data_IF_177825272475
#
_entry.id   IF_177825272475
#
_cell.length_a   1.000
_cell.length_b   1.000
_cell.length_c   1.000
_cell.angle_alpha   90.00
_cell.angle_beta   90.00
_cell.angle_gamma   90.00
#
_symmetry.space_group_name_H-M   'P 1'
#
loop_
_entity.id
_entity.type
_entity.pdbx_description
1 polymer ?
#
# COMPACT_ATOMS: atom_id res chain seq x y z
N UNK A 1 -29.30 20.30 76.56
CA UNK A 1 -29.91 19.86 75.23
C UNK A 1 -28.85 19.95 74.43
N UNK A 2 -27.79 18.46 74.58
CA UNK A 2 -26.75 18.20 74.17
C UNK A 2 -26.97 17.57 72.82
N UNK A 3 -26.41 17.60 71.20
CA UNK A 3 -26.50 16.99 70.14
C UNK A 3 -24.92 16.50 70.07
N UNK A 4 -24.69 15.31 70.19
CA UNK A 4 -23.38 14.50 69.23
C UNK A 4 -23.45 14.57 67.96
N UNK A 5 -22.15 14.84 67.59
CA UNK A 5 -22.32 14.80 66.19
C UNK A 5 -21.33 13.67 66.10
N UNK A 6 -21.25 12.70 65.33
CA UNK A 6 -20.71 11.15 65.27
C UNK A 6 -19.95 12.01 63.96
N UNK A 7 -18.36 11.19 64.26
CA UNK A 7 -17.52 11.40 63.14
C UNK A 7 -17.80 10.10 62.04
N UNK A 8 -17.82 9.83 61.36
CA UNK A 8 -17.57 8.79 60.20
C UNK A 8 -16.27 8.70 59.96
N UNK A 9 -15.55 7.23 59.99
CA UNK A 9 -14.08 7.06 59.78
C UNK A 9 -14.58 6.53 58.35
N UNK A 10 -14.25 7.27 57.39
CA UNK A 10 -14.36 6.73 55.86
C UNK A 10 -12.85 5.62 55.77
N UNK A 11 -12.90 4.65 56.04
CA UNK A 11 -11.75 3.52 55.07
C UNK A 11 -11.31 3.84 54.16
N UNK A 12 -9.88 4.36 53.30
CA UNK A 12 -9.95 4.22 52.52
C UNK A 12 -9.38 3.05 52.03
N UNK A 13 -10.09 2.08 51.37
CA UNK A 13 -9.07 0.72 50.72
C UNK A 13 -8.17 1.08 49.56
N UNK A 14 -7.00 0.81 49.90
CA UNK A 14 -5.96 0.92 48.81
C UNK A 14 -6.04 -0.36 47.83
N UNK A 15 -7.08 -0.48 46.74
CA UNK A 15 -6.89 -1.33 45.98
C UNK A 15 -5.56 -1.24 45.20
N UNK A 16 -5.37 -2.52 45.52
CA UNK A 16 -3.38 -2.50 44.80
C UNK A 16 -4.03 -2.95 43.28
N UNK A 17 -3.42 -2.65 42.56
CA UNK A 17 -3.62 -3.19 41.18
C UNK A 17 -2.12 -4.25 41.08
N UNK A 18 -2.86 -5.33 40.48
CA UNK A 18 -1.92 -6.48 40.38
C UNK A 18 -0.57 -6.32 39.34
N UNK A 19 0.28 -6.08 39.89
CA UNK A 19 1.29 -6.08 39.06
C UNK A 19 1.42 -7.09 37.74
N UNK A 20 1.62 -6.42 36.79
CA UNK A 20 1.76 -7.79 35.69
C UNK A 20 3.39 -8.16 35.86
N UNK A 21 3.08 -9.48 36.18
CA UNK A 21 3.54 -10.92 36.23
C UNK A 21 4.16 -10.65 35.07
N UNK A 22 4.86 -10.13 34.49
CA UNK A 22 6.35 -10.64 33.64
C UNK A 22 6.29 -12.24 33.47
N UNK A 23 5.55 -12.55 32.54
CA UNK A 23 5.91 -14.04 32.50
C UNK A 23 7.17 -14.73 32.19
N UNK A 24 7.79 -15.35 32.36
CA UNK A 24 9.13 -16.10 32.34
C UNK A 24 9.23 -16.49 31.36
N UNK A 25 10.59 -16.27 30.09
CA UNK A 25 11.25 -16.44 29.41
C UNK A 25 11.23 -18.17 29.68
N UNK A 26 10.57 -19.01 28.55
CA UNK A 26 10.66 -20.56 28.58
C UNK A 26 11.71 -20.47 28.72
N UNK A 27 12.72 -21.75 29.60
CA UNK A 27 13.76 -22.53 29.50
C UNK A 27 14.20 -22.91 28.73
N UNK A 28 15.27 -22.02 27.97
CA UNK A 28 16.08 -22.89 27.08
C UNK A 28 16.53 -24.22 27.06
N UNK A 29 16.71 -25.06 25.86
CA UNK A 29 17.55 -25.87 25.98
C UNK A 29 18.51 -25.93 26.42
N UNK A 30 19.07 -26.74 27.31
CA UNK A 30 20.58 -26.32 27.87
C UNK A 30 21.95 -27.04 26.96
N UNK A 31 21.86 -27.48 25.72
CA UNK A 31 22.20 -28.39 25.08
C UNK A 31 22.64 -28.44 23.63
N UNK A 32 22.99 -27.08 23.33
CA UNK A 32 23.90 -26.77 21.57
C UNK A 32 24.73 -25.38 22.25
N UNK A 33 26.23 -25.76 22.48
CA UNK A 33 26.74 -24.42 22.00
C UNK A 33 26.36 -23.46 21.17
N UNK A 34 26.32 -22.15 22.00
CA UNK A 34 26.03 -20.92 20.88
C UNK A 34 26.60 -19.52 21.20
N UNK A 35 27.35 -19.12 19.85
CA UNK A 35 27.40 -19.85 18.60
C UNK A 35 28.25 -21.49 18.36
N UNK A 36 27.88 -21.94 17.37
CA UNK A 36 28.04 -23.22 17.22
C UNK A 36 29.52 -23.32 16.73
N UNK A 37 30.58 -24.06 16.72
CA UNK A 37 31.68 -24.02 16.54
C UNK A 37 32.01 -23.96 15.46
N UNK A 38 33.13 -23.14 15.09
CA UNK A 38 33.34 -22.27 13.39
C UNK A 38 32.84 -21.16 13.51
N UNK A 39 31.64 -21.20 14.46
CA UNK A 39 31.07 -19.30 13.70
C UNK A 39 31.93 -18.11 14.54
N UNK A 40 31.66 -17.47 13.83
CA UNK A 40 33.00 -16.22 13.88
C UNK A 40 31.79 -15.46 14.52
N UNK A 41 32.37 -14.39 15.94
CA UNK A 41 31.52 -13.21 16.17
C UNK A 41 31.82 -11.96 15.59
N UNK A 42 31.67 -10.77 15.76
CA UNK A 42 31.94 -9.49 15.06
C UNK A 42 33.19 -9.32 15.81
N UNK A 43 34.20 -8.18 15.17
CA UNK A 43 35.19 -8.39 15.37
C UNK A 43 36.41 -9.20 14.92
N UNK A 44 37.82 -9.02 15.34
CA UNK A 44 39.20 -8.95 14.98
C UNK A 44 39.17 -9.83 13.93
N UNK A 45 39.40 -8.88 12.83
CA UNK A 45 39.11 -8.86 11.48
C UNK A 45 38.28 -9.42 10.64
N UNK A 46 36.87 -9.74 11.62
CA UNK A 46 35.72 -10.30 10.61
C UNK A 46 35.27 -9.22 9.73
N UNK A 47 34.83 -9.25 8.39
CA UNK A 47 34.30 -8.62 7.91
C UNK A 47 32.12 -8.84 7.87
N UNK A 48 31.70 -8.41 8.16
CA UNK A 48 30.37 -8.58 8.16
C UNK A 48 29.48 -8.88 7.59
N UNK A 49 28.67 -9.58 7.46
CA UNK A 49 27.94 -9.98 6.06
C UNK A 49 26.55 -8.54 6.18
N UNK A 50 26.47 -8.45 5.03
CA UNK A 50 25.76 -7.41 4.44
C UNK A 50 24.30 -7.94 3.71
N UNK A 51 23.49 -6.99 4.30
CA UNK A 51 21.90 -8.01 3.98
C UNK A 51 21.78 -7.61 2.18
N UNK A 52 21.03 -8.69 1.70
CA UNK A 52 21.13 -8.51 0.23
C UNK A 52 18.99 -8.73 -0.11
N UNK A 53 18.78 -9.65 0.80
CA UNK A 53 17.15 -9.37 0.58
C UNK A 53 16.33 -9.73 2.05
N UNK A 54 15.72 -9.14 2.59
CA UNK A 54 15.11 -9.29 3.77
C UNK A 54 13.66 -9.57 3.64
N UNK A 55 12.93 -10.36 4.51
CA UNK A 55 11.63 -10.99 4.43
C UNK A 55 10.80 -10.62 5.73
N UNK A 56 9.84 -9.97 5.65
CA UNK A 56 8.93 -9.16 6.80
C UNK A 56 8.57 -10.23 7.56
N UNK A 57 8.56 -10.64 9.06
CA UNK A 57 7.65 -11.66 9.66
C UNK A 57 6.61 -11.10 9.61
N UNK A 58 5.83 -12.60 9.50
CA UNK A 58 3.86 -12.65 9.45
C UNK A 58 3.62 -12.00 11.05
N UNK A 59 2.55 -11.65 10.80
CA UNK A 59 1.71 -11.40 12.24
C UNK A 59 0.94 -12.94 12.33
N UNK A 60 0.95 -13.32 13.56
CA UNK A 60 -0.29 -14.42 14.01
C UNK A 60 -1.61 -13.39 14.02
N UNK A 61 -2.69 -14.32 13.76
CA UNK A 61 -4.19 -13.77 13.97
C UNK A 61 -4.58 -13.58 15.58
N UNK A 62 -3.87 -14.06 16.22
CA UNK A 62 -3.62 -13.97 17.98
C UNK A 62 -3.32 -12.86 18.21
N UNK A 63 -2.02 -12.93 17.59
CA UNK A 63 -1.28 -11.27 18.35
C UNK A 63 -1.62 -10.13 17.85
N UNK A 64 -2.72 -10.01 16.41
CA UNK A 64 -3.22 -9.18 16.01
C UNK A 64 -4.51 -8.31 16.84
N UNK A 65 -5.29 -9.63 17.28
CA UNK A 65 -6.64 -9.11 18.28
C UNK A 65 -6.45 -9.00 19.40
N UNK A 66 -4.74 -9.28 19.90
CA UNK A 66 -4.42 -8.52 21.13
C UNK A 66 -3.32 -7.48 21.14
N UNK A 67 -3.36 -7.03 19.84
CA UNK A 67 -2.56 -5.65 19.11
C UNK A 67 -1.28 -5.16 19.65
N UNK A 68 -0.37 -6.67 19.66
CA UNK A 68 0.75 -6.78 20.12
C UNK A 68 2.02 -6.19 19.44
N UNK A 69 2.54 -4.81 19.45
CA UNK A 69 3.74 -4.73 19.09
C UNK A 69 5.18 -4.28 19.45
N UNK A 70 6.36 -4.29 18.95
CA UNK A 70 7.62 -3.94 19.46
C UNK A 70 8.49 -4.82 18.44
N UNK A 71 9.26 -5.53 19.12
CA UNK A 71 10.76 -5.61 18.06
C UNK A 71 11.01 -6.91 18.57
N UNK A 72 11.59 -7.96 18.09
CA UNK A 72 12.06 -9.13 18.68
C UNK A 72 13.41 -9.06 18.15
N UNK A 73 14.07 -9.44 19.09
CA UNK A 73 15.54 -9.56 18.64
C UNK A 73 16.26 -10.98 18.45
N UNK A 74 16.86 -10.97 17.74
CA UNK A 74 17.34 -12.34 17.15
C UNK A 74 18.90 -12.55 17.20
N UNK A 75 19.54 -13.96 17.43
CA UNK A 75 20.80 -13.96 17.24
C UNK A 75 21.25 -14.94 15.86
N UNK A 76 21.74 -14.73 15.03
CA UNK A 76 21.74 -15.38 13.47
C UNK A 76 23.04 -15.79 13.47
N UNK A 77 22.86 -16.83 12.63
CA UNK A 77 24.46 -17.36 11.88
C UNK A 77 24.23 -17.46 10.57
N UNK A 78 24.90 -16.49 9.98
CA UNK A 78 25.06 -16.11 8.26
C UNK A 78 25.86 -16.98 7.73
N UNK A 79 25.81 -18.10 7.49
CA UNK A 79 26.58 -19.05 6.43
C UNK A 79 27.57 -18.51 5.30
N UNK A 80 28.77 -19.21 4.89
CA UNK A 80 29.21 -18.74 3.77
C UNK A 80 28.44 -18.52 2.57
N UNK A 81 27.52 -19.07 2.58
CA UNK A 81 26.90 -18.85 1.01
C UNK A 81 25.43 -17.93 1.24
N UNK A 82 25.69 -17.00 2.35
CA UNK A 82 24.86 -16.05 2.54
C UNK A 82 23.55 -16.45 2.87
N UNK A 83 23.20 -17.80 3.77
CA UNK A 83 22.32 -17.64 4.04
C UNK A 83 21.76 -18.35 5.70
N UNK A 84 20.88 -18.26 6.07
CA UNK A 84 20.63 -18.06 7.52
C UNK A 84 19.83 -19.24 7.80
N UNK A 85 20.93 -20.53 8.47
CA UNK A 85 20.47 -21.39 9.05
C UNK A 85 19.73 -21.96 10.32
N UNK A 86 20.44 -21.44 11.29
CA UNK A 86 20.62 -21.00 12.64
C UNK A 86 20.06 -19.67 12.77
N UNK A 87 18.87 -19.57 13.74
CA UNK A 87 18.50 -18.30 14.55
C UNK A 87 17.72 -18.61 15.46
N UNK A 88 18.26 -17.63 16.83
CA UNK A 88 17.41 -18.03 17.73
C UNK A 88 16.98 -16.64 18.79
N UNK A 89 16.11 -16.69 19.55
CA UNK A 89 15.66 -15.49 20.49
C UNK A 89 16.13 -15.12 20.93
N UNK A 90 16.62 -13.97 21.32
CA UNK A 90 17.46 -12.90 21.86
C UNK A 90 16.74 -12.18 23.01
N UNK A 91 15.92 -11.47 22.82
CA UNK A 91 15.10 -10.63 23.34
C UNK A 91 14.09 -10.95 22.21
N UNK A 92 12.68 -11.63 23.17
CA UNK A 92 11.41 -12.22 23.00
C UNK A 92 10.41 -10.80 22.79
N UNK A 93 9.48 -10.80 21.88
CA UNK A 93 8.55 -9.93 22.10
C UNK A 93 7.43 -10.30 22.46
N UNK A 94 7.02 -11.77 22.27
CA UNK A 94 5.90 -12.22 22.72
C UNK A 94 5.91 -13.50 22.49
N UNK A 95 6.23 -14.58 23.38
CA UNK A 95 6.01 -15.88 23.67
C UNK A 95 4.69 -16.70 23.27
N UNK A 96 3.58 -16.19 23.87
CA UNK A 96 2.53 -16.79 24.23
C UNK A 96 1.34 -16.48 22.43
N UNK A 97 1.67 -15.70 22.05
CA UNK A 97 0.92 -15.56 20.53
C UNK A 97 1.45 -16.34 19.31
N UNK A 98 2.81 -16.23 19.40
CA UNK A 98 3.69 -17.00 18.28
C UNK A 98 4.95 -15.57 17.25
N UNK A 99 4.98 -14.62 17.93
CA UNK A 99 5.60 -13.77 16.89
C UNK A 99 7.13 -13.96 16.76
N UNK A 100 7.62 -14.45 18.41
CA UNK A 100 9.05 -15.10 18.18
C UNK A 100 9.36 -16.13 17.30
N UNK A 101 8.08 -17.05 17.15
CA UNK A 101 8.37 -17.79 16.13
C UNK A 101 8.43 -17.27 14.67
N UNK A 102 7.73 -16.50 14.78
CA UNK A 102 7.40 -15.53 13.10
C UNK A 102 8.82 -14.93 12.75
N UNK A 103 9.49 -14.28 13.59
CA UNK A 103 10.74 -13.61 13.15
C UNK A 103 11.46 -14.59 13.22
N UNK A 104 11.59 -15.69 13.83
CA UNK A 104 12.56 -16.58 13.80
C UNK A 104 12.67 -17.03 12.26
N UNK A 105 11.64 -17.56 11.70
CA UNK A 105 10.82 -18.16 10.56
C UNK A 105 10.70 -16.78 9.40
N UNK A 106 10.83 -15.75 9.89
CA UNK A 106 11.23 -14.82 8.57
C UNK A 106 12.91 -14.39 8.43
N UNK A 107 13.36 -14.70 9.35
CA UNK A 107 15.05 -14.39 9.76
C UNK A 107 15.51 -15.55 8.84
N UNK A 108 15.26 -16.46 8.80
CA UNK A 108 15.92 -17.77 7.71
C UNK A 108 15.64 -17.51 6.64
N UNK A 109 14.73 -16.96 6.10
CA UNK A 109 14.35 -16.41 4.34
C UNK A 109 15.51 -15.40 4.16
N UNK A 110 15.73 -14.59 4.94
CA UNK A 110 16.68 -13.33 4.38
C UNK A 110 18.03 -14.14 3.47
N UNK A 111 18.52 -13.30 2.98
CA UNK A 111 19.66 -13.77 2.41
C UNK A 111 20.88 -12.81 2.49
N UNK A 112 22.21 -13.06 2.62
CA UNK A 112 23.25 -11.67 2.69
C UNK A 112 24.64 -12.24 1.87
N UNK A 113 25.04 -10.76 1.81
CA UNK A 113 26.63 -11.12 1.42
C UNK A 113 27.33 -11.92 2.11
N UNK A 114 27.86 -12.91 1.84
CA UNK A 114 28.94 -13.73 3.09
C UNK A 114 29.31 -12.36 4.02
N UNK A 115 29.89 -12.84 5.39
CA UNK A 115 31.20 -12.52 5.87
C UNK A 115 32.10 -12.76 5.93
N UNK A 116 33.75 -12.33 5.70
CA UNK A 116 34.40 -12.42 5.72
C UNK A 116 35.73 -12.41 6.82
N UNK A 117 36.39 -13.54 6.61
CA UNK A 117 37.71 -13.71 7.85
C UNK A 117 39.07 -13.75 7.00
N UNK A 118 40.32 -13.02 6.86
CA UNK A 118 41.08 -13.06 5.48
C UNK A 118 40.94 -13.11 3.99
N UNK A 119 39.49 -12.97 4.20
CA UNK A 119 38.65 -12.73 2.88
C UNK A 119 38.76 -14.37 2.33
N UNK A 120 38.43 -14.86 3.04
CA UNK A 120 37.99 -16.13 3.09
C UNK A 120 36.19 -16.44 3.73
N UNK A 121 35.30 -16.57 3.12
CA UNK A 121 33.76 -16.67 3.33
C UNK A 121 34.07 -17.78 4.76
N UNK A 122 33.34 -17.46 5.88
CA UNK A 122 32.83 -17.86 6.66
C UNK A 122 31.77 -17.76 8.12
N UNK A 123 31.42 -18.63 8.65
CA UNK A 123 30.40 -18.08 9.24
C UNK A 123 30.04 -16.98 9.97
N UNK A 124 29.21 -16.07 9.99
CA UNK A 124 29.55 -15.03 11.28
C UNK A 124 28.15 -15.30 12.18
N UNK A 125 28.34 -14.66 13.21
CA UNK A 125 27.25 -14.64 14.27
C UNK A 125 26.73 -13.31 14.19
N UNK A 126 25.48 -13.19 13.55
CA UNK A 126 25.17 -11.44 13.95
C UNK A 126 23.76 -11.38 14.70
N UNK A 127 23.36 -10.32 14.93
CA UNK A 127 22.61 -9.77 15.93
C UNK A 127 21.41 -9.13 15.14
N UNK A 128 19.75 -9.36 14.56
CA UNK A 128 19.14 -8.59 13.82
C UNK A 128 17.89 -8.23 14.43
N UNK A 129 17.08 -7.37 14.03
CA UNK A 129 15.85 -7.15 15.48
C UNK A 129 14.99 -7.15 13.86
N UNK A 130 13.91 -7.37 14.38
CA UNK A 130 12.56 -7.22 13.62
C UNK A 130 11.89 -6.76 14.07
N UNK A 131 11.25 -5.91 13.17
CA UNK A 131 10.17 -5.27 14.04
C UNK A 131 8.56 -5.51 13.52
N UNK A 132 7.82 -5.43 14.85
CA UNK A 132 5.68 -5.83 14.75
C UNK A 132 5.25 -4.81 14.65
N UNK A 133 4.71 -3.96 14.04
CA UNK A 133 4.00 -3.13 14.37
C UNK A 133 2.54 -3.46 13.54
N UNK A 134 1.63 -3.25 13.87
CA UNK A 134 0.40 -3.08 13.48
C UNK A 134 0.45 -1.88 13.15
N UNK A 135 0.26 -2.42 11.56
CA UNK A 135 -0.12 -1.29 10.59
C UNK A 135 -1.46 -0.28 11.48
N UNK A 136 -1.44 0.97 12.04
CA UNK A 136 -2.61 1.21 11.75
C UNK A 136 -3.24 1.03 10.68
N UNK A 137 -4.46 1.18 10.79
CA UNK A 137 -5.09 0.55 9.46
C UNK A 137 -4.87 2.26 8.53
N UNK A 138 -4.15 2.32 7.94
CA UNK A 138 -3.21 3.01 6.96
C UNK A 138 -4.85 4.46 6.91
N UNK A 139 -3.92 5.41 7.53
CA UNK A 139 -5.50 6.74 7.53
C UNK A 139 -6.26 6.74 6.50
N UNK A 140 -7.51 6.37 6.93
CA UNK A 140 -8.68 6.30 5.66
C UNK A 140 -7.70 7.35 4.42
N UNK A 141 -7.63 6.69 3.93
CA UNK A 141 -6.33 7.18 3.11
C UNK A 141 -6.74 8.41 1.96
N UNK A 142 -5.87 9.33 2.46
CA UNK A 142 -6.00 11.14 1.85
C UNK A 142 -5.98 10.27 0.03
N UNK A 143 -6.41 11.59 -0.53
CA UNK A 143 -6.45 11.13 -1.81
C UNK A 143 -5.15 11.60 -2.34
N UNK A 144 -4.60 10.48 -3.35
CA UNK A 144 -3.40 11.19 -4.14
C UNK A 144 -3.36 12.62 -3.92
N UNK A 145 -2.12 12.79 -3.73
CA UNK A 145 -1.50 14.83 -2.93
C UNK A 145 -1.74 15.39 -4.56
N UNK A 146 -2.12 15.01 -5.87
CA UNK A 146 -2.71 15.75 -7.10
C UNK A 146 -4.43 16.03 -6.89
N UNK A 147 -4.45 15.28 -6.25
CA UNK A 147 -6.20 15.32 -5.76
C UNK A 147 -6.98 16.05 -4.30
N UNK A 148 -5.22 16.00 -3.09
CA UNK A 148 -5.76 16.50 -1.61
C UNK A 148 -6.29 17.90 -2.09
N UNK A 149 -5.81 18.82 -2.65
CA UNK A 149 -6.17 20.27 -2.49
C UNK A 149 -7.47 20.61 -3.64
N UNK A 150 -7.80 19.75 -4.54
CA UNK A 150 -9.10 19.39 -5.26
C UNK A 150 -10.27 18.75 -4.87
N UNK A 151 -10.15 17.71 -3.81
CA UNK A 151 -10.91 17.42 -3.60
C UNK A 151 -12.17 17.83 -2.64
N UNK A 152 -11.65 18.87 -2.00
CA UNK A 152 -12.92 19.78 -1.42
C UNK A 152 -12.97 21.11 -2.16
N UNK A 153 -13.01 20.63 -3.30
CA UNK A 153 -13.21 21.68 -4.17
C UNK A 153 -14.55 21.31 -4.65
N UNK A 154 -15.85 21.89 -4.32
CA UNK A 154 -17.28 22.01 -4.36
C UNK A 154 -17.49 21.83 -6.30
N UNK A 155 -17.11 21.48 -6.78
CA UNK A 155 -18.04 21.85 -8.02
C UNK A 155 -19.73 21.20 -8.49
N UNK A 156 -20.36 22.28 -9.15
CA UNK A 156 -21.84 22.50 -9.41
C UNK A 156 -21.84 21.22 -10.27
N UNK A 157 -22.27 20.21 -9.98
CA UNK A 157 -22.76 18.75 -10.52
C UNK A 157 -23.99 18.66 -10.78
N UNK A 158 -24.90 19.83 -10.88
CA UNK A 158 -26.65 19.84 -10.86
C UNK A 158 -26.77 19.85 -12.64
N UNK A 159 -26.04 19.71 -13.40
CA UNK A 159 -26.12 19.43 -15.16
C UNK A 159 -25.27 18.34 -15.50
N UNK A 160 -25.11 17.61 -14.39
CA UNK A 160 -24.39 16.30 -14.91
C UNK A 160 -25.10 15.33 -15.79
N UNK A 161 -24.70 14.45 -16.03
CA UNK A 161 -25.10 13.13 -17.19
C UNK A 161 -24.90 12.02 -16.41
N UNK A 162 -25.52 10.48 -16.33
CA UNK A 162 -25.09 9.43 -16.03
C UNK A 162 -25.58 8.55 -16.92
N UNK A 163 -24.51 7.66 -17.19
CA UNK A 163 -24.18 6.85 -18.23
C UNK A 163 -24.68 5.34 -16.74
N UNK A 164 -24.97 4.27 -17.19
CA UNK A 164 -25.56 2.97 -16.53
C UNK A 164 -25.01 1.80 -17.55
N UNK A 165 -24.08 0.98 -16.71
CA UNK A 165 -23.62 -0.22 -17.89
C UNK A 165 -23.80 -1.30 -16.78
N UNK A 166 -24.29 -2.81 -17.49
CA UNK A 166 -24.41 -3.53 -16.83
C UNK A 166 -23.61 -4.99 -17.30
N UNK A 167 -22.91 -5.19 -16.36
CA UNK A 167 -21.55 -6.17 -17.01
C UNK A 167 -21.18 -7.22 -15.82
N UNK A 168 -20.98 -8.38 -16.29
CA UNK A 168 -20.74 -9.50 -15.29
C UNK A 168 -20.98 -9.10 -14.04
N UNK A 169 -22.85 -9.43 -13.88
CA UNK A 169 -23.61 -9.20 -12.62
C UNK A 169 -23.71 -7.88 -11.91
N UNK A 170 -22.56 -6.99 -12.16
CA UNK A 170 -22.18 -5.47 -11.66
C UNK A 170 -23.11 -4.86 -12.40
N UNK A 171 -24.02 -3.79 -12.31
CA UNK A 171 -24.71 -2.30 -12.54
C UNK A 171 -23.62 -1.12 -12.10
N UNK A 172 -22.44 -0.54 -12.70
CA UNK A 172 -21.78 0.46 -12.68
C UNK A 172 -22.23 1.61 -13.30
N UNK A 173 -22.56 2.33 -12.67
CA UNK A 173 -23.24 4.06 -13.05
C UNK A 173 -22.31 5.13 -12.85
N UNK A 174 -21.65 5.70 -13.54
CA UNK A 174 -21.17 7.17 -13.53
C UNK A 174 -21.67 8.23 -14.05
N UNK A 175 -21.26 9.62 -13.02
CA UNK A 175 -21.62 10.83 -13.25
C UNK A 175 -20.84 11.39 -13.86
N UNK A 176 -21.09 12.27 -15.01
CA UNK A 176 -20.39 13.18 -15.35
C UNK A 176 -20.72 14.72 -16.35
N UNK A 177 -19.52 15.44 -16.44
CA UNK A 177 -19.99 16.66 -16.74
C UNK A 177 -20.16 16.55 -18.37
N UNK A 178 -21.67 17.31 -18.82
CA UNK A 178 -22.50 17.91 -20.04
C UNK A 178 -21.51 17.77 -21.28
N UNK A 179 -20.63 18.70 -20.34
CA UNK A 179 -19.62 18.70 -21.95
C UNK A 179 -18.31 17.96 -22.39
N UNK A 180 -18.68 16.51 -21.11
CA UNK A 180 -18.07 15.78 -21.83
C UNK A 180 -18.63 14.53 -22.43
N UNK A 181 -17.64 13.87 -23.73
CA UNK A 181 -18.30 13.10 -24.75
C UNK A 181 -18.02 11.37 -24.12
N UNK A 182 -19.00 11.27 -24.06
CA UNK A 182 -19.33 9.50 -23.89
C UNK A 182 -18.85 8.27 -24.85
N UNK A 183 -18.05 7.20 -24.87
CA UNK A 183 -18.44 6.20 -25.97
C UNK A 183 -18.37 5.02 -24.66
N UNK A 184 -19.09 4.38 -25.01
CA UNK A 184 -19.48 2.52 -24.43
C UNK A 184 -18.60 1.97 -25.41
N UNK A 185 -18.02 0.66 -24.70
CA UNK A 185 -16.91 0.28 -26.14
C UNK A 185 -15.48 1.10 -25.81
N UNK A 186 -15.18 1.75 -25.08
CA UNK A 186 -13.77 2.85 -25.54
C UNK A 186 -12.65 2.25 -26.28
N UNK A 187 -11.65 2.55 -26.29
CA UNK A 187 -10.20 2.10 -26.71
C UNK A 187 -9.74 0.96 -25.95
N UNK A 188 -9.26 -0.21 -26.18
CA UNK A 188 -8.94 -1.77 -25.64
C UNK A 188 -9.86 -2.17 -25.04
N UNK A 189 -11.11 -2.18 -25.32
CA UNK A 189 -11.85 -2.75 -24.66
C UNK A 189 -12.54 -2.07 -22.87
N UNK A 190 -12.23 -1.08 -23.17
CA UNK A 190 -12.90 -0.59 -21.69
C UNK A 190 -14.39 -0.21 -22.11
N UNK A 191 -15.29 -0.75 -20.70
CA UNK A 191 -16.71 -0.51 -20.34
C UNK A 191 -17.03 0.78 -20.99
N UNK A 192 -16.22 1.60 -20.34
CA UNK A 192 -16.83 3.49 -20.12
C UNK A 192 -15.73 4.09 -20.44
N UNK A 193 -16.00 5.04 -21.28
CA UNK A 193 -15.11 5.61 -21.97
C UNK A 193 -15.50 7.76 -22.04
N UNK A 194 -14.98 8.18 -20.95
CA UNK A 194 -15.33 9.42 -21.04
C UNK A 194 -13.97 10.57 -21.51
N UNK A 195 -14.12 11.67 -22.46
CA UNK A 195 -13.41 12.10 -23.15
C UNK A 195 -13.69 13.65 -23.14
N UNK A 196 -13.11 14.82 -22.20
CA UNK A 196 -13.51 16.47 -22.23
C UNK A 196 -13.35 16.65 -23.47
N UNK A 197 -15.09 17.24 -23.88
CA UNK A 197 -14.56 17.87 -25.07
C UNK A 197 -14.21 19.63 -25.12
N UNK A 198 -13.23 20.17 -25.96
CA UNK A 198 -12.73 21.17 -26.21
C UNK A 198 -11.62 21.35 -25.66
N UNK A 199 -10.91 22.26 -26.78
CA UNK A 199 -9.66 22.88 -26.61
C UNK A 199 -7.96 22.12 -26.27
N UNK A 200 -7.07 22.60 -26.20
CA UNK A 200 -5.89 21.80 -25.82
C UNK A 200 -5.60 20.94 -24.69
N UNK A 201 -7.19 20.73 -23.90
CA UNK A 201 -6.97 19.75 -22.40
C UNK A 201 -7.54 18.82 -22.43
N UNK A 202 -7.17 17.04 -23.17
CA UNK A 202 -7.70 16.39 -22.56
C UNK A 202 -7.33 15.81 -21.71
N UNK A 203 -8.71 15.33 -20.68
CA UNK A 203 -8.65 14.43 -19.70
C UNK A 203 -9.70 13.41 -20.33
N UNK A 204 -9.38 12.82 -19.76
CA UNK A 204 -9.63 11.38 -20.20
C UNK A 204 -10.27 10.46 -18.56
N UNK A 205 -11.22 9.79 -18.57
CA UNK A 205 -12.42 9.43 -17.55
C UNK A 205 -12.38 7.84 -18.14
N UNK A 206 -11.89 6.47 -17.51
CA UNK A 206 -12.53 5.66 -18.39
C UNK A 206 -12.54 4.51 -17.11
N UNK A 207 -13.57 3.42 -17.08
CA UNK A 207 -14.00 1.81 -16.28
C UNK A 207 -13.47 0.49 -17.18
N UNK A 208 -12.76 -0.19 -16.68
CA UNK A 208 -12.21 -1.39 -17.28
C UNK A 208 -13.24 -2.06 -17.16
N UNK A 209 -13.72 -3.26 -18.30
CA UNK A 209 -14.23 -4.53 -17.76
C UNK A 209 -13.44 -4.71 -16.64
N UNK A 210 -14.79 -5.65 -15.47
CA UNK A 210 -14.54 -6.06 -14.51
C UNK A 210 -13.79 -7.29 -14.67
N UNK A 211 -12.58 -7.44 -14.10
CA UNK A 211 -11.84 -8.80 -14.31
C UNK A 211 -12.10 -9.99 -12.92
N UNK A 212 -11.90 -11.26 -12.87
CA UNK A 212 -11.74 -11.73 -11.30
C UNK A 212 -10.86 -11.10 -10.90
N UNK A 213 -11.23 -11.39 -9.17
CA UNK A 213 -10.44 -10.33 -8.10
C UNK A 213 -8.93 -11.09 -8.35
N UNK A 214 -8.17 -10.33 -8.00
CA UNK A 214 -6.61 -11.12 -8.10
C UNK A 214 -5.98 -10.52 -6.69
N UNK A 215 -6.90 -9.52 -5.82
CA UNK A 215 -6.13 -8.77 -5.22
C UNK A 215 -7.43 -8.13 -4.46
N UNK A 216 -7.66 -8.64 -3.36
CA UNK A 216 -9.08 -8.37 -2.17
C UNK A 216 -8.88 -6.74 -1.89
N UNK A 217 -9.78 -5.51 -2.24
CA UNK A 217 -9.35 -4.27 -1.82
C UNK A 217 -10.39 -4.34 -0.08
N UNK A 218 -9.65 -3.72 0.27
CA UNK A 218 -10.35 -3.56 1.83
C UNK A 218 -9.20 -3.29 3.12
N UNK A 219 -9.90 -3.66 4.45
CA UNK A 219 -8.92 -3.65 5.72
C UNK A 219 -7.78 -4.41 5.97
N UNK A 220 -7.76 -5.36 5.10
CA UNK A 220 -6.00 -6.34 4.93
C UNK A 220 -5.19 -5.95 3.88
N UNK A 221 -5.11 -4.65 2.87
CA UNK A 221 -4.54 -4.25 1.98
C UNK A 221 -2.79 -3.86 2.91
N UNK A 222 -2.02 -4.35 2.78
CA UNK A 222 -0.82 -3.95 3.14
C UNK A 222 0.26 -3.09 2.45
N UNK A 223 0.72 -2.35 2.39
CA UNK A 223 1.79 -1.11 2.10
C UNK A 223 2.67 -2.38 0.71
N UNK A 224 2.91 -3.69 0.91
CA UNK A 224 3.65 -4.50 0.26
C UNK A 224 2.57 -4.91 -0.47
N UNK A 225 1.69 -4.94 -0.49
CA UNK A 225 0.52 -5.19 -1.54
C UNK A 225 0.25 -4.24 -2.77
N UNK A 226 0.24 -3.03 -1.69
CA UNK A 226 0.36 -2.19 -2.67
C UNK A 226 1.45 -1.77 -3.42
N UNK A 227 2.32 -1.84 -2.64
CA UNK A 227 3.99 -1.60 -3.91
C UNK A 227 4.07 -2.42 -4.92
N UNK A 228 3.67 -4.24 -4.88
CA UNK A 228 3.84 -4.46 -5.52
C UNK A 228 2.67 -4.46 -6.67
N UNK A 229 1.64 -4.01 -6.65
CA UNK A 229 0.56 -3.55 -7.59
C UNK A 229 1.06 -2.34 -8.33
N UNK A 230 2.01 -1.22 -7.83
CA UNK A 230 2.05 0.10 -7.97
C UNK A 230 3.47 -0.38 -9.18
N UNK A 231 4.39 -1.48 -8.69
CA UNK A 231 5.55 -1.60 -9.51
C UNK A 231 4.83 -2.85 -10.94
N UNK A 232 3.56 -3.81 -10.46
CA UNK A 232 3.39 -4.21 -11.89
C UNK A 232 3.05 -3.03 -12.71
N UNK A 233 1.89 -2.36 -12.32
CA UNK A 233 1.39 -1.39 -13.47
C UNK A 233 2.76 -0.48 -14.11
N UNK A 234 3.25 0.06 -13.00
CA UNK A 234 4.34 0.92 -14.08
C UNK A 234 5.52 0.27 -14.90
N UNK A 235 5.45 -1.26 -14.77
CA UNK A 235 6.42 -2.31 -15.22
C UNK A 235 5.52 -2.60 -16.94
N UNK A 236 4.20 -2.83 -16.61
CA UNK A 236 3.35 -2.72 -17.58
C UNK A 236 3.25 -1.45 -18.88
N UNK A 237 2.84 0.08 -18.39
CA UNK A 237 3.24 1.12 -18.44
C UNK A 237 4.40 1.38 -19.20
N UNK A 238 5.57 0.75 -18.47
CA UNK A 238 6.83 1.58 -19.10
C UNK A 238 7.02 0.06 -20.47
N UNK A 239 6.26 -0.76 -20.62
CA UNK A 239 6.29 -1.52 -21.83
C UNK A 239 5.56 -0.63 -22.87
N UNK A 240 4.18 -0.20 -22.68
CA UNK A 240 3.39 0.32 -23.70
C UNK A 240 3.63 1.78 -24.22
N UNK A 241 4.34 2.78 -22.81
CA UNK A 241 4.42 4.20 -23.09
C UNK A 241 6.00 4.41 -22.46
N UNK A 242 6.21 3.79 -22.77
CA UNK A 242 8.27 4.09 -22.20
C UNK A 242 8.37 4.47 -21.02
N UNK A 243 9.06 5.38 -20.46
CA UNK A 243 9.35 5.15 -19.28
C UNK A 243 8.27 6.24 -18.31
N UNK A 244 7.56 5.36 -17.16
CA UNK A 244 6.87 5.25 -16.09
C UNK A 244 7.19 5.39 -15.38
N UNK A 245 6.95 6.61 -14.07
CA UNK A 245 7.32 6.61 -12.70
C UNK A 245 6.11 6.87 -11.64
N UNK A 246 6.69 5.83 -10.55
CA UNK A 246 5.13 5.91 -10.02
C UNK A 246 5.58 7.43 -8.93
N UNK A 247 4.40 8.22 -8.77
CA UNK A 247 4.27 9.17 -8.06
C UNK A 247 3.80 9.14 -7.06
N UNK A 248 2.88 8.29 -6.84
CA UNK A 248 2.06 8.06 -5.17
C UNK A 248 1.50 6.35 -5.38
N UNK A 249 1.25 5.82 -4.05
CA UNK A 249 0.46 5.18 -4.38
C UNK A 249 -0.53 4.93 -3.08
N UNK A 250 -1.33 4.19 -2.90
CA UNK A 250 -2.44 4.10 -1.46
C UNK A 250 -3.51 3.70 -1.45
N UNK A 251 -4.40 4.15 -0.55
CA UNK A 251 -5.68 3.74 -0.48
C UNK A 251 -6.71 5.03 0.21
N UNK A 252 -7.88 5.29 -0.37
CA UNK A 252 -9.05 5.81 -0.69
C UNK A 252 -10.55 5.31 0.21
N UNK A 253 -10.81 6.19 1.10
CA UNK A 253 -11.94 6.16 0.68
C UNK A 253 -12.86 6.98 0.40
N UNK A 254 -13.84 6.48 -0.89
CA UNK A 254 -14.76 7.41 -1.54
C UNK A 254 -15.61 7.05 -1.17
N UNK A 255 -16.81 7.56 -1.08
CA UNK A 255 -18.33 7.55 -0.74
C UNK A 255 -18.60 6.63 -0.04
N UNK A 256 -18.61 5.65 0.15
CA UNK A 256 -19.05 4.19 1.07
C UNK A 256 -17.61 3.03 0.58
N UNK A 257 -16.80 3.41 -0.34
CA UNK A 257 -16.04 2.31 -0.86
C UNK A 257 -14.73 2.81 -0.79
N UNK A 258 -13.60 1.57 -0.66
CA UNK A 258 -12.59 1.45 0.06
C UNK A 258 -11.75 1.55 -1.87
N UNK A 259 -10.99 2.38 -1.87
CA UNK A 259 -10.37 2.07 -3.36
C UNK A 259 -8.64 2.08 -2.92
N UNK A 260 -7.93 1.36 -3.85
CA UNK A 260 -6.68 1.35 -3.85
C UNK A 260 -6.23 2.05 -4.91
N UNK A 261 -5.41 3.05 -4.80
CA UNK A 261 -5.16 4.04 -6.17
C UNK A 261 -3.20 4.07 -6.21
N UNK A 262 -2.85 4.18 -7.55
CA UNK A 262 -1.59 4.28 -7.80
C UNK A 262 -2.10 5.50 -8.99
N UNK A 263 -0.62 6.53 -8.90
CA UNK A 263 -0.18 7.76 -9.51
C UNK A 263 1.17 7.36 -10.02
N UNK A 264 0.68 7.77 -11.33
CA UNK A 264 1.78 7.06 -12.38
C UNK A 264 1.90 8.89 -13.23
N UNK A 265 3.28 8.81 -13.38
CA UNK A 265 3.78 10.15 -14.58
C UNK A 265 4.42 9.52 -15.64
N UNK A 266 4.12 9.24 -17.03
CA UNK A 266 4.10 9.09 -18.42
C UNK A 266 5.08 9.88 -18.91
N UNK A 267 5.56 9.99 -19.44
CA UNK A 267 6.55 10.60 -20.68
C UNK A 267 5.76 11.38 -21.79
N UNK A 268 5.38 9.40 -22.52
CA UNK A 268 4.31 9.88 -23.65
C UNK A 268 3.05 8.95 -23.33
N UNK A 269 1.66 9.63 -23.74
CA UNK A 269 0.84 8.70 -23.63
C UNK A 269 0.47 7.55 -23.88
N UNK A 270 -0.02 6.45 -23.21
CA UNK A 270 -0.22 5.27 -24.33
C UNK A 270 -1.22 5.47 -24.91
N UNK A 271 -0.53 5.30 -26.02
CA UNK A 271 -1.85 5.04 -27.24
C UNK A 271 -2.79 4.57 -27.62
N UNK A 272 -2.97 3.05 -26.37
CA UNK A 272 -4.15 2.52 -26.13
C UNK A 272 -5.16 3.26 -25.74
N UNK A 273 -4.74 4.29 -24.92
CA UNK A 273 -5.43 4.97 -24.21
C UNK A 273 -6.29 6.42 -24.82
N UNK A 274 -5.32 6.58 -26.03
CA UNK A 274 -6.14 7.49 -26.95
C UNK A 274 -7.05 6.96 -27.38
N UNK A 275 -8.19 7.67 -28.15
CA UNK A 275 -9.00 7.42 -29.62
C UNK A 275 -8.76 7.68 -30.21
N UNK A 276 -9.15 6.49 -31.70
CA UNK A 276 -8.36 6.69 -32.77
C UNK A 276 -8.14 8.07 -33.46
N UNK A 277 -8.83 9.09 -33.02
CA UNK A 277 -8.91 10.39 -33.43
C UNK A 277 -8.35 10.94 -33.09
N UNK A 278 -7.35 10.74 -31.79
CA UNK A 278 -6.47 11.49 -31.32
C UNK A 278 -5.07 10.86 -31.10
N UNK A 279 -4.63 10.01 -32.21
CA UNK A 279 -3.50 9.94 -32.76
C UNK A 279 -3.39 11.07 -33.26
N UNK A 280 -3.58 11.67 -34.16
CA UNK A 280 -2.86 13.03 -34.34
C UNK A 280 -2.31 14.15 -33.05
N UNK A 281 -2.57 13.73 -32.04
CA UNK A 281 -2.64 14.57 -31.05
C UNK A 281 -1.45 13.66 -29.99
N UNK A 282 -1.08 12.76 -30.08
CA UNK A 282 -0.24 11.94 -29.04
C UNK A 282 1.50 12.47 -29.83
N UNK A 283 1.52 13.35 -30.83
CA UNK A 283 2.37 13.68 -31.05
C UNK A 283 2.99 15.03 -30.77
N UNK A 284 1.51 15.79 -30.18
CA UNK A 284 1.44 16.85 -29.45
C UNK A 284 1.23 17.13 -28.13
N UNK A 285 1.67 15.79 -27.61
CA UNK A 285 1.34 15.38 -26.42
C UNK A 285 3.22 15.25 -25.70
N UNK A 286 3.45 16.23 -24.38
CA UNK A 286 4.88 15.76 -23.52
C UNK A 286 4.94 15.63 -22.42
N UNK A 287 3.55 14.38 -22.17
CA UNK A 287 3.51 13.48 -20.87
C UNK A 287 1.98 13.52 -20.94
N UNK A 288 1.70 12.45 -20.06
CA UNK A 288 0.46 12.63 -19.15
C UNK A 288 0.67 12.30 -17.59
N UNK A 289 -0.24 12.13 -16.53
CA UNK A 289 -0.56 11.56 -15.49
C UNK A 289 -1.74 10.71 -15.79
N UNK A 290 -1.60 9.29 -14.59
CA UNK A 290 -2.55 8.24 -14.91
C UNK A 290 -2.67 7.87 -13.57
N UNK A 291 -4.04 8.25 -13.01
CA UNK A 291 -4.50 7.72 -11.86
C UNK A 291 -4.99 6.80 -12.31
N UNK A 292 -5.10 5.63 -11.20
CA UNK A 292 -5.73 4.10 -11.30
C UNK A 292 -6.30 4.20 -9.94
N UNK A 293 -7.34 3.66 -10.09
CA UNK A 293 -8.31 3.73 -8.93
C UNK A 293 -9.30 2.09 -8.95
N UNK A 294 -8.86 0.87 -7.66
CA UNK A 294 -9.06 -0.05 -7.48
C UNK A 294 -9.91 -0.39 -6.42
N UNK A 295 -11.15 -1.01 -6.82
CA UNK A 295 -11.75 -1.91 -5.71
C UNK A 295 -12.59 -3.17 -6.44
N UNK A 296 -13.17 -3.93 -5.43
CA UNK A 296 -13.60 -4.96 -5.52
C UNK A 296 -15.14 -5.03 -5.20
N UNK A 297 -15.79 -5.93 -5.91
CA UNK A 297 -17.62 -5.83 -5.61
C UNK A 297 -17.70 -7.37 -6.46
N UNK A 298 -18.20 -8.05 -5.53
CA UNK A 298 -19.00 -9.42 -5.87
C UNK A 298 -17.99 -10.55 -6.42
N UNK A 299 -16.32 -10.50 -6.02
CA UNK A 299 -15.30 -11.30 -6.35
C UNK A 299 -14.82 -10.66 -7.75
N UNK A 300 -15.68 -9.59 -8.17
CA UNK A 300 -14.64 -8.85 -9.77
C UNK A 300 -13.94 -7.42 -8.83
N UNK A 301 -12.83 -7.43 -9.95
CA UNK A 301 -12.00 -6.41 -9.24
C UNK A 301 -12.36 -5.32 -10.67
N UNK A 302 -13.10 -3.88 -10.31
CA UNK A 302 -13.52 -3.04 -10.66
C UNK A 302 -12.32 -1.55 -10.95
N UNK A 303 -11.61 -1.58 -12.19
CA UNK A 303 -10.64 -0.49 -12.21
C UNK A 303 -11.39 0.69 -12.49
N UNK A 304 -10.80 2.18 -12.02
CA UNK A 304 -11.34 3.00 -12.98
C UNK A 304 -9.76 3.75 -13.25
N UNK A 305 -10.32 4.39 -14.59
CA UNK A 305 -8.74 5.51 -14.70
C UNK A 305 -9.23 6.62 -15.14
N UNK A 306 -8.50 7.28 -14.37
CA UNK A 306 -8.05 9.19 -14.91
C UNK A 306 -7.06 9.35 -15.60
N UNK A 307 -7.22 10.59 -16.85
CA UNK A 307 -5.55 10.52 -17.50
C UNK A 307 -5.79 11.97 -17.73
N UNK A 308 -5.18 12.97 -17.05
CA UNK A 308 -4.64 14.28 -17.89
C UNK A 308 -3.40 13.53 -18.75
N UNK A 309 -3.59 15.02 -20.05
CA UNK A 309 -2.44 14.68 -20.72
C UNK A 309 -2.48 16.04 -20.81
N UNK A 310 -0.61 16.38 -21.00
CA UNK A 310 0.06 17.87 -21.16
C UNK A 310 0.45 18.14 -22.80
N UNK A 311 -0.15 18.92 -23.08
CA UNK A 311 0.27 19.56 -24.32
C UNK A 311 1.85 19.71 -24.20
N UNK A 312 2.48 19.43 -25.57
CA UNK A 312 3.88 20.09 -25.66
C UNK A 312 4.02 21.41 -25.37
N UNK A 313 5.20 21.85 -24.91
CA UNK A 313 5.60 23.62 -24.49
C UNK A 313 4.75 23.35 -23.29
N UNK A 314 3.70 22.71 -22.26
CA UNK A 314 3.65 23.30 -21.23
C UNK A 314 4.40 23.83 -20.59
N UNK A 315 4.38 24.73 -19.60
CA UNK A 315 5.17 25.46 -18.65
C UNK A 315 4.75 23.76 -17.12
N UNK A 316 5.60 24.42 -16.31
CA UNK A 316 5.26 23.32 -15.21
C UNK A 316 4.45 23.81 -14.28
N UNK A 317 3.95 25.03 -14.23
CA UNK A 317 2.99 26.23 -13.69
C UNK A 317 1.70 25.88 -14.42
N UNK A 318 1.51 25.17 -16.03
CA UNK A 318 0.50 24.81 -16.56
C UNK A 318 -0.06 23.15 -16.21
N UNK A 319 1.29 22.60 -16.33
CA UNK A 319 1.06 21.34 -15.93
C UNK A 319 0.54 21.36 -14.15
N UNK A 320 0.53 22.00 -13.41
CA UNK A 320 0.47 22.18 -12.35
C UNK A 320 -1.32 22.96 -11.98
N UNK A 321 -1.47 23.81 -12.72
CA UNK A 321 -2.92 23.69 -12.83
C UNK A 321 -4.00 22.87 -13.49
N UNK A 322 -3.38 21.97 -14.72
CA UNK A 322 -4.08 20.88 -15.32
C UNK A 322 -3.94 19.80 -14.27
N UNK A 323 -2.83 20.13 -13.82
CA UNK A 323 -3.32 18.49 -12.03
C UNK A 323 -4.34 18.95 -11.44
N UNK A 324 -4.59 20.13 -10.96
CA UNK A 324 -5.03 20.39 -9.90
C UNK A 324 -6.75 20.57 -10.53
N UNK A 325 -7.03 20.80 -11.78
CA UNK A 325 -8.22 20.83 -12.44
C UNK A 325 -9.05 19.54 -12.60
N UNK A 326 -7.99 18.73 -13.11
CA UNK A 326 -8.40 17.60 -13.52
C UNK A 326 -8.89 16.83 -12.41
N UNK A 327 -7.68 16.45 -10.92
CA UNK A 327 -7.86 16.41 -9.85
C UNK A 327 -9.45 16.52 -9.04
N UNK A 328 -10.39 18.06 -9.18
CA UNK A 328 -11.23 18.45 -8.99
C UNK A 328 -12.04 17.29 -9.70
N UNK A 329 -12.43 17.20 -10.78
CA UNK A 329 -13.33 16.86 -11.81
C UNK A 329 -13.21 15.43 -11.65
N UNK A 330 -12.21 14.79 -11.83
CA UNK A 330 -11.98 12.91 -11.31
C UNK A 330 -12.18 12.92 -9.48
N UNK A 331 -12.05 13.44 -9.13
CA UNK A 331 -12.85 13.28 -7.73
C UNK A 331 -13.79 13.44 -7.61
N UNK A 332 -14.99 14.25 -7.97
CA UNK A 332 -16.40 14.55 -8.25
C UNK A 332 -16.96 13.41 -9.08
N UNK A 333 -16.20 12.98 -10.10
CA UNK A 333 -16.48 11.33 -10.91
C UNK A 333 -16.81 10.38 -9.86
N UNK A 334 -15.42 10.26 -9.59
CA UNK A 334 -15.07 9.12 -8.43
C UNK A 334 -15.98 9.08 -6.98
N UNK A 335 -16.52 10.12 -6.54
CA UNK A 335 -17.67 10.45 -5.75
C UNK A 335 -18.82 9.85 -5.98
N UNK A 336 -19.37 9.69 -7.66
CA UNK A 336 -20.35 9.06 -8.13
C UNK A 336 -20.35 8.04 -8.89
N UNK A 337 -19.24 7.11 -8.90
CA UNK A 337 -19.44 6.32 -8.98
C UNK A 337 -19.84 4.77 -8.06
N UNK A 338 -20.90 4.70 -8.75
CA UNK A 338 -21.45 3.59 -8.16
C UNK A 338 -21.67 2.25 -8.76
N UNK A 339 -21.35 0.92 -8.09
CA UNK A 339 -21.46 -0.27 -8.51
C UNK A 339 -22.10 -1.48 -7.63
N UNK A 340 -23.20 -1.69 -8.24
CA UNK A 340 -23.81 -2.71 -7.10
C UNK A 340 -24.37 -4.01 -7.72
N UNK A 341 -24.58 -4.85 -7.48
CA UNK A 341 -25.15 -6.16 -7.36
C UNK A 341 -26.37 -6.75 -8.18
N UNK A 342 -26.23 -7.04 -9.28
CA UNK A 342 -27.62 -7.36 -10.08
C UNK A 342 -28.23 -8.59 -9.16
#
# INVERSE_FOLDING_TARGET
MTRLAAFGLILLSLVSAPAAQQAAAPARPADESWPPAGAFRPGNGVVLPKPLSQVRPQYTGAAMREKIQGKVALECIVEPDGSVQRARVLRSLDAVYGLDEQAVKAAKQWRFAPGTKDNVAVPVMITIELTFTLASPPRPAEWPPSFASAADTVLDTSGWKEDVSDVSGLQIRVAYPNSWAMRKDGPSGRLIYLQSAGGRDTRIFFVENPKPVRVQVGSGVTTDMLQRLADASRQQMTTAAGNAEVKGIGQARVADRFWIWYDLALQKPDAAMLPPEASAFAEAIDGSRLWTFLTTEAGQQVAVGCVALFPRNSSDADKERELQQAGAEFAAMLKRVSIQVH
#
